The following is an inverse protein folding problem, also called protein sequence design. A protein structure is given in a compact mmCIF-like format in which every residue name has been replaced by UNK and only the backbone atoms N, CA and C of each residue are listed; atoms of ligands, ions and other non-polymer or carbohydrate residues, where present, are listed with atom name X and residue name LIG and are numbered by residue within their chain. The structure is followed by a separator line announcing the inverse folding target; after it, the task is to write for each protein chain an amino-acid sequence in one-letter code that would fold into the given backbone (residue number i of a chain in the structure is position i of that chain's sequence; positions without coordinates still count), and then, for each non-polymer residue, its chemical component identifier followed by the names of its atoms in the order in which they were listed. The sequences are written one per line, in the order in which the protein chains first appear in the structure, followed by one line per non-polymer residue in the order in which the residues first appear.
data_IF_346411612169
#
_entry.id   IF_346411612169
#
_cell.length_a   1.000
_cell.length_b   1.000
_cell.length_c   1.000
_cell.angle_alpha   90.00
_cell.angle_beta   90.00
_cell.angle_gamma   90.00
#
_symmetry.space_group_name_H-M   'P 1'
#
loop_
_entity.id
_entity.type
_entity.pdbx_description
1 polymer ?
#
# COMPACT_ATOMS: atom_id res chain seq x y z
N UNK A 1 21.93 41.66 8.37
CA UNK A 1 20.20 42.00 9.32
C UNK A 1 19.85 40.89 8.05
N UNK A 2 19.80 40.55 6.88
CA UNK A 2 19.26 39.94 5.90
C UNK A 2 19.53 38.37 5.52
N UNK A 3 20.65 38.21 6.68
CA UNK A 3 20.90 36.97 6.86
C UNK A 3 20.47 36.10 7.92
N UNK A 4 20.03 36.84 8.78
CA UNK A 4 18.94 36.53 10.04
C UNK A 4 17.45 36.27 9.39
N UNK A 5 17.05 37.31 8.35
CA UNK A 5 15.86 37.01 8.21
C UNK A 5 15.39 35.35 7.82
N UNK A 6 16.85 35.28 6.18
CA UNK A 6 16.83 34.10 5.67
C UNK A 6 17.28 32.81 6.29
N UNK A 7 17.96 33.24 7.93
CA UNK A 7 17.82 31.65 8.55
C UNK A 7 16.20 31.75 9.18
N UNK A 8 15.67 32.91 9.41
CA UNK A 8 14.49 32.84 10.33
C UNK A 8 13.42 32.01 8.96
N UNK A 9 13.29 32.28 7.77
CA UNK A 9 12.09 31.73 6.94
C UNK A 9 12.77 30.33 6.84
N UNK A 10 13.80 30.13 6.57
CA UNK A 10 14.18 28.73 6.58
C UNK A 10 13.83 28.00 7.13
N UNK A 11 14.24 28.27 8.72
CA UNK A 11 13.50 27.27 9.75
C UNK A 11 11.84 27.26 9.87
N UNK A 12 11.09 28.15 9.59
CA UNK A 12 9.85 28.46 9.36
C UNK A 12 9.01 27.56 8.11
N UNK A 13 10.19 27.32 7.02
CA UNK A 13 9.71 26.64 5.70
C UNK A 13 10.07 25.32 6.23
N UNK A 14 10.87 24.99 7.30
CA UNK A 14 11.10 23.54 7.84
C UNK A 14 10.21 23.04 8.45
N UNK A 15 10.19 23.62 9.54
CA UNK A 15 9.05 23.82 10.68
C UNK A 15 6.92 23.24 9.99
N UNK A 16 7.33 24.42 9.06
CA UNK A 16 5.97 24.03 7.78
C UNK A 16 5.91 22.68 6.83
N UNK A 17 6.80 22.14 6.27
CA UNK A 17 7.23 20.82 5.54
C UNK A 17 7.07 19.74 6.86
N UNK A 18 7.83 19.61 8.02
CA UNK A 18 7.51 18.78 8.70
C UNK A 18 6.05 18.36 9.22
N UNK A 19 5.25 19.63 9.34
CA UNK A 19 3.70 19.70 9.61
C UNK A 19 3.08 19.14 9.02
N UNK A 20 3.16 19.75 7.77
CA UNK A 20 2.28 19.16 6.29
C UNK A 20 3.11 17.39 6.22
N UNK A 21 4.10 16.96 6.46
CA UNK A 21 4.59 15.55 5.72
C UNK A 21 3.79 14.57 6.54
N UNK A 22 3.87 15.40 8.52
CA UNK A 22 2.76 14.59 9.22
C UNK A 22 1.24 14.31 9.02
N UNK A 23 0.56 15.36 7.99
CA UNK A 23 -0.58 15.63 7.68
C UNK A 23 -0.56 14.52 6.68
N UNK A 24 -0.05 15.17 5.37
CA UNK A 24 0.12 13.87 4.48
C UNK A 24 0.40 12.54 4.78
N UNK A 25 1.00 12.42 5.47
CA UNK A 25 1.09 10.68 5.91
C UNK A 25 -0.66 10.23 6.53
N UNK A 26 -0.94 11.04 7.18
CA UNK A 26 -2.29 10.43 7.85
C UNK A 26 -3.60 10.38 6.92
N UNK A 27 -3.32 11.61 5.88
CA UNK A 27 -4.74 11.08 4.75
C UNK A 27 -4.25 10.11 4.18
N UNK A 28 -2.62 9.81 3.62
CA UNK A 28 -2.47 8.12 3.19
C UNK A 28 -2.34 7.61 3.68
N UNK A 29 -2.98 7.16 4.78
CA UNK A 29 -2.90 5.87 5.94
C UNK A 29 -4.37 5.59 5.24
N UNK A 30 -5.18 5.65 5.44
CA UNK A 30 -6.72 5.40 4.91
C UNK A 30 -6.30 4.81 3.36
N UNK A 31 -5.51 5.52 2.48
CA UNK A 31 -5.56 5.23 1.14
C UNK A 31 -4.63 3.86 1.06
N UNK A 32 -3.77 4.09 1.66
CA UNK A 32 -2.37 2.24 1.83
C UNK A 32 -3.20 1.36 2.19
N UNK A 33 -4.63 1.75 2.81
CA UNK A 33 -5.14 0.20 3.09
C UNK A 33 -6.14 -0.34 2.05
N UNK A 34 -6.46 0.22 0.74
CA UNK A 34 -7.33 0.13 -0.46
C UNK A 34 -6.66 -0.98 -1.10
N UNK A 35 -6.89 -1.45 -2.07
CA UNK A 35 -6.41 -2.56 -2.83
C UNK A 35 -6.31 -1.67 -4.22
N UNK A 36 -5.92 -0.51 -4.19
CA UNK A 36 -5.93 0.76 -5.34
C UNK A 36 -5.26 -0.06 -6.79
N UNK A 37 -4.12 -0.81 -6.52
CA UNK A 37 -3.34 -1.61 -7.78
C UNK A 37 -3.89 -2.31 -8.30
N UNK A 38 -5.31 -2.82 -7.70
CA UNK A 38 -6.42 -3.89 -8.55
C UNK A 38 -7.40 -2.74 -9.12
N UNK A 39 -7.20 -1.66 -9.54
CA UNK A 39 -7.36 -0.90 -10.39
C UNK A 39 -7.15 -1.09 -11.62
N UNK A 40 -8.42 -1.95 -12.22
CA UNK A 40 -8.50 -1.49 -13.95
C UNK A 40 -8.53 -0.39 -14.89
N UNK A 41 -7.34 0.13 -14.94
CA UNK A 41 -6.42 1.28 -15.62
C UNK A 41 -6.18 1.28 -16.42
N UNK A 42 -7.31 2.15 -17.61
CA UNK A 42 -7.28 2.03 -18.69
C UNK A 42 -6.20 3.12 -19.57
N UNK A 43 -5.67 3.87 -18.89
CA UNK A 43 -4.69 4.80 -18.97
C UNK A 43 -4.20 5.21 -18.07
N UNK A 44 -2.76 5.58 -18.17
CA UNK A 44 -1.20 5.44 -17.56
C UNK A 44 -1.48 7.10 -16.04
N UNK A 45 -2.62 7.90 -16.93
CA UNK A 45 -2.86 9.03 -15.61
C UNK A 45 -4.36 8.32 -14.65
N UNK A 46 -4.72 7.10 -15.09
CA UNK A 46 -6.11 6.90 -13.97
C UNK A 46 -5.48 6.81 -12.47
N UNK A 47 -6.51 7.30 -11.73
CA UNK A 47 -6.45 7.64 -10.16
C UNK A 47 -7.33 6.87 -9.86
N UNK A 48 -7.32 6.07 -8.63
CA UNK A 48 -8.65 5.64 -8.00
C UNK A 48 -9.17 6.82 -7.71
N UNK A 49 -10.76 6.84 -7.45
CA UNK A 49 -11.93 7.81 -7.08
C UNK A 49 -11.18 8.44 -5.32
N UNK A 50 -10.92 7.59 -4.53
CA UNK A 50 -10.54 7.50 -3.53
C UNK A 50 -9.25 8.36 -2.98
N UNK A 51 -8.31 8.85 -4.22
CA UNK A 51 -7.38 9.53 -3.59
C UNK A 51 -7.89 11.33 -4.08
N UNK A 52 -8.84 11.11 -4.85
CA UNK A 52 -9.39 12.74 -5.28
C UNK A 52 -9.02 13.72 -4.07
N UNK A 53 -9.84 13.28 -2.93
CA UNK A 53 -10.07 14.40 -2.24
C UNK A 53 -9.03 14.44 -1.44
N UNK A 54 -8.17 14.10 -1.18
CA UNK A 54 -6.64 14.27 -0.89
C UNK A 54 -5.98 15.24 -2.14
N UNK A 55 -5.98 15.10 -3.21
CA UNK A 55 -5.34 16.03 -4.51
C UNK A 55 -5.85 17.32 -4.15
N UNK A 56 -7.03 17.09 -3.95
CA UNK A 56 -8.08 18.31 -3.77
C UNK A 56 -7.47 19.11 -2.68
N UNK A 57 -7.19 18.41 -1.62
CA UNK A 57 -6.92 19.14 -0.16
C UNK A 57 -5.38 19.39 -0.73
N UNK A 58 -4.27 18.90 -0.91
CA UNK A 58 -3.28 19.43 -1.06
C UNK A 58 -3.49 20.85 -2.30
N UNK A 59 -4.46 20.51 -3.33
CA UNK A 59 -4.52 21.78 -4.19
C UNK A 59 -4.76 23.26 -3.66
N UNK A 60 -6.14 23.18 -2.63
CA UNK A 60 -6.25 24.16 -1.57
C UNK A 60 -5.07 24.54 -0.75
N UNK A 61 -4.42 24.11 -0.11
CA UNK A 61 -2.87 24.42 0.84
C UNK A 61 -2.36 24.99 0.05
N UNK A 62 -1.58 24.42 -1.29
CA UNK A 62 -0.75 24.89 -1.63
C UNK A 62 -1.48 26.20 -2.56
N UNK A 63 -2.79 26.41 -2.83
CA UNK A 63 -2.99 27.79 -3.31
C UNK A 63 -3.14 28.76 -2.30
N UNK A 64 -3.51 28.71 -1.24
CA UNK A 64 -3.51 29.12 0.47
C UNK A 64 -2.07 30.01 0.61
N UNK A 65 -0.60 28.45 0.12
CA UNK A 65 0.23 28.99 0.06
C UNK A 65 0.87 30.56 -0.90
N UNK A 66 0.56 29.80 -2.29
CA UNK A 66 0.77 30.88 -3.00
C UNK A 66 0.32 32.16 -3.14
N UNK A 67 -0.80 32.72 -2.56
CA UNK A 67 -1.62 33.83 -2.12
C UNK A 67 -0.71 34.47 -0.89
N UNK A 68 -0.18 34.02 -0.07
CA UNK A 68 0.23 34.38 1.14
C UNK A 68 1.86 34.82 1.35
N UNK A 69 2.99 34.30 0.35
CA UNK A 69 4.26 34.79 0.12
C UNK A 69 4.79 35.35 -1.45
N UNK A 70 5.37 35.39 -1.76
CA UNK A 70 6.09 35.68 -2.78
C UNK A 70 6.52 34.51 -3.78
N UNK A 71 6.20 34.44 -4.94
CA UNK A 71 6.17 33.81 -6.07
C UNK A 71 7.60 32.83 -5.79
N UNK A 72 8.67 33.57 -5.29
CA UNK A 72 10.15 33.17 -4.87
C UNK A 72 10.67 32.09 -3.98
N UNK A 73 9.84 32.77 -2.84
CA UNK A 73 9.24 32.06 -1.53
C UNK A 73 8.37 30.74 -1.95
N UNK A 74 7.49 31.18 -2.27
CA UNK A 74 6.87 29.89 -3.20
C UNK A 74 7.28 28.28 -3.62
N UNK A 75 8.18 29.02 -4.68
CA UNK A 75 8.34 27.46 -5.50
C UNK A 75 9.60 27.03 -4.49
N UNK A 76 10.56 27.90 -3.70
CA UNK A 76 11.24 27.23 -2.77
C UNK A 76 10.69 26.45 -2.00
N UNK A 77 9.20 26.68 -1.18
CA UNK A 77 8.40 26.07 -0.18
C UNK A 77 7.75 24.81 -1.30
N UNK A 78 7.09 24.93 -2.11
CA UNK A 78 6.82 23.94 -3.04
C UNK A 78 7.99 22.42 -3.31
N UNK A 79 8.94 22.86 -3.39
CA UNK A 79 10.13 21.94 -3.94
C UNK A 79 10.50 21.30 -2.92
N UNK A 80 9.98 22.01 -1.18
CA UNK A 80 10.15 21.05 0.14
C UNK A 80 9.05 20.17 0.22
N UNK A 81 8.17 20.48 0.02
CA UNK A 81 7.13 19.94 0.12
C UNK A 81 6.21 18.78 -0.78
N UNK A 82 7.12 18.83 -2.24
CA UNK A 82 7.01 17.81 -2.84
C UNK A 82 7.76 16.88 -2.84
N UNK A 83 9.09 17.10 -1.67
CA UNK A 83 9.63 16.17 -1.56
C UNK A 83 9.18 15.25 0.06
N UNK A 84 8.08 16.36 0.46
CA UNK A 84 7.41 15.01 1.50
C UNK A 84 6.12 14.43 1.20
N UNK A 85 5.69 15.24 0.29
CA UNK A 85 4.30 14.04 -0.50
C UNK A 85 5.62 12.89 -1.01
N UNK A 86 6.54 13.20 -1.74
CA UNK A 86 6.93 11.76 -2.65
C UNK A 86 7.51 11.28 -1.15
N UNK A 87 8.75 11.58 -0.69
CA UNK A 87 9.03 10.66 0.39
C UNK A 87 7.25 9.81 1.30
N UNK A 88 6.23 10.24 1.47
CA UNK A 88 4.82 9.65 2.25
C UNK A 88 4.38 8.61 1.38
N UNK A 89 4.60 8.66 0.04
CA UNK A 89 3.75 8.39 -1.00
C UNK A 89 4.60 6.86 -1.00
N UNK A 90 5.82 6.81 -1.20
CA UNK A 90 6.87 6.13 -1.13
C UNK A 90 6.71 5.22 -0.07
N UNK A 91 6.92 5.78 1.46
CA UNK A 91 7.03 5.22 2.27
C UNK A 91 5.67 4.35 2.96
N UNK A 92 4.65 5.73 2.99
CA UNK A 92 3.52 4.83 3.37
C UNK A 92 2.42 3.98 2.49
N UNK A 93 2.50 3.97 1.27
CA UNK A 93 1.63 3.41 0.20
C UNK A 93 2.18 2.24 -0.16
N UNK A 94 3.59 2.84 -0.95
CA UNK A 94 4.28 1.62 -1.97
C UNK A 94 4.86 0.73 -1.10
N UNK A 95 5.65 1.17 0.32
CA UNK A 95 6.47 0.12 0.88
C UNK A 95 5.66 -0.50 2.07
N UNK A 96 4.82 -0.22 2.55
CA UNK A 96 3.87 -0.58 3.72
C UNK A 96 3.14 -1.73 2.91
N UNK A 97 2.84 -1.39 1.89
CA UNK A 97 1.54 -2.97 1.06
C UNK A 97 2.68 -3.92 0.56
N UNK A 98 3.76 -3.29 -0.04
CA UNK A 98 4.90 -4.15 -0.75
C UNK A 98 5.04 -5.61 1.15
N UNK A 99 5.21 -4.81 1.80
CA UNK A 99 5.43 -5.36 3.24
C UNK A 99 4.70 -6.35 3.71
N UNK A 100 3.09 -5.75 3.82
CA UNK A 100 2.20 -6.46 3.93
C UNK A 100 1.98 -7.29 3.17
N UNK A 101 2.37 -7.83 1.87
CA UNK A 101 1.91 -8.85 0.93
C UNK A 101 3.18 -10.09 1.35
N UNK A 102 4.53 -9.27 1.46
CA UNK A 102 5.59 -10.25 1.89
C UNK A 102 5.18 -11.07 3.08
N UNK A 103 4.84 -10.09 4.21
CA UNK A 103 4.43 -10.87 5.45
C UNK A 103 3.20 -11.88 5.27
N UNK A 104 2.29 -11.54 4.66
CA UNK A 104 1.12 -12.30 4.48
C UNK A 104 1.59 -13.62 3.18
N UNK A 105 2.78 -13.17 2.88
CA UNK A 105 3.17 -14.53 1.80
C UNK A 105 3.75 -15.69 2.78
N UNK A 106 4.61 -15.15 3.59
CA UNK A 106 5.38 -15.83 4.79
C UNK A 106 4.47 -16.59 5.55
N UNK A 107 3.57 -15.95 6.07
CA UNK A 107 2.15 -16.28 6.61
C UNK A 107 1.16 -17.79 5.67
N UNK A 108 1.19 -17.99 4.65
CA UNK A 108 0.82 -18.60 4.27
C UNK A 108 1.78 -20.35 3.89
N UNK A 109 2.65 -19.46 3.12
CA UNK A 109 3.97 -20.43 3.35
C UNK A 109 4.20 -21.47 4.93
N UNK A 110 3.93 -20.90 5.96
CA UNK A 110 4.50 -21.20 7.22
C UNK A 110 3.40 -22.04 7.23
N UNK A 111 1.97 -22.03 6.88
CA UNK A 111 0.78 -22.95 7.29
C UNK A 111 1.15 -24.46 7.35
N UNK A 112 0.43 -24.88 8.49
CA UNK A 112 0.96 -26.96 8.74
C UNK A 112 0.42 -27.31 7.75
N UNK A 113 1.04 -28.04 7.08
CA UNK A 113 0.45 -28.96 5.31
C UNK A 113 -0.65 -29.65 5.20
N UNK A 114 -1.16 -29.96 6.88
CA UNK A 114 -2.68 -30.34 6.26
C UNK A 114 -3.71 -29.48 5.99
N UNK A 115 -3.35 -28.10 6.73
CA UNK A 115 -4.26 -27.22 6.89
C UNK A 115 -3.95 -26.32 5.37
N UNK A 116 -2.52 -25.94 4.99
CA UNK A 116 -2.26 -26.21 3.41
C UNK A 116 -2.68 -26.72 2.39
N UNK A 117 -3.02 -27.86 2.50
CA UNK A 117 -3.64 -29.06 1.04
C UNK A 117 -5.30 -28.65 1.22
N UNK A 118 -6.02 -28.05 2.65
CA UNK A 118 -7.26 -28.35 2.60
C UNK A 118 -7.61 -26.98 2.05
N UNK A 119 -6.46 -25.68 2.40
CA UNK A 119 -6.83 -24.15 1.64
C UNK A 119 -6.86 -24.32 0.39
N UNK A 120 -5.60 -24.86 0.24
CA UNK A 120 -5.43 -24.70 -1.69
C UNK A 120 -6.48 -25.22 -2.50
N UNK A 121 -7.08 -26.63 -1.92
CA UNK A 121 -8.15 -27.46 -2.17
C UNK A 121 -9.81 -26.35 -2.13
N UNK A 122 -10.03 -25.28 -1.55
CA UNK A 122 -10.61 -24.31 -1.24
C UNK A 122 -10.64 -23.73 -1.97
N UNK A 123 -9.36 -22.56 -2.22
CA UNK A 123 -9.23 -21.44 -2.70
C UNK A 123 -9.37 -22.21 -4.65
N UNK A 124 -9.21 -23.46 -4.48
CA UNK A 124 -9.00 -24.20 -6.34
C UNK A 124 -10.75 -23.98 -6.74
N UNK A 125 -11.56 -24.71 -5.86
CA UNK A 125 -12.92 -24.83 -5.27
C UNK A 125 -13.95 -23.61 -5.51
N UNK A 126 -13.23 -22.98 -4.60
CA UNK A 126 -14.29 -21.42 -4.45
C UNK A 126 -14.29 -20.53 -6.09
N UNK A 127 -15.11 -19.84 -5.76
CA UNK A 127 -15.09 -18.32 -6.88
C UNK A 127 -14.40 -17.44 -6.88
N UNK A 128 -13.45 -16.27 -7.05
CA UNK A 128 -12.49 -15.69 -6.88
C UNK A 128 -12.64 -14.66 -6.01
N UNK A 129 -13.99 -13.83 -5.98
CA UNK A 129 -14.53 -13.04 -4.91
C UNK A 129 -14.32 -13.43 -3.72
N UNK A 130 -14.54 -14.56 -3.51
CA UNK A 130 -14.39 -15.38 -2.16
C UNK A 130 -12.76 -15.64 -1.44
N UNK A 131 -12.06 -15.71 -1.92
CA UNK A 131 -10.63 -15.81 -1.96
C UNK A 131 -10.25 -15.08 -0.73
N UNK A 132 -10.72 -13.75 -0.86
CA UNK A 132 -10.05 -12.82 0.35
C UNK A 132 -10.62 -13.06 1.82
N UNK A 133 -11.98 -13.97 1.73
CA UNK A 133 -12.40 -14.51 2.98
C UNK A 133 -12.38 -15.58 3.39
N UNK A 134 -11.78 -16.45 2.39
CA UNK A 134 -11.34 -17.87 2.72
C UNK A 134 -9.61 -17.43 3.53
N UNK A 135 -9.03 -16.48 3.32
CA UNK A 135 -7.40 -16.08 3.34
C UNK A 135 -7.45 -15.02 4.83
N UNK A 136 -9.17 -14.57 5.07
CA UNK A 136 -8.96 -13.77 6.18
C UNK A 136 -8.58 -14.66 7.89
N UNK A 137 -8.84 -15.75 7.78
CA UNK A 137 -8.41 -16.33 9.61
C UNK A 137 -6.95 -16.42 9.12
N UNK A 138 -5.94 -16.12 8.75
CA UNK A 138 -4.99 -16.53 7.74
C UNK A 138 -4.09 -15.10 7.84
N UNK A 139 -4.97 -14.12 8.35
CA UNK A 139 -4.29 -12.67 7.82
C UNK A 139 -4.18 -12.55 6.87
N UNK A 140 -4.41 -13.16 5.64
CA UNK A 140 -3.49 -13.09 3.87
C UNK A 140 -4.70 -12.14 3.01
N UNK A 141 -5.51 -12.09 3.31
CA UNK A 141 -6.67 -11.52 2.56
C UNK A 141 -6.51 -10.26 1.49
N UNK A 142 -5.05 -9.78 1.45
CA UNK A 142 -4.44 -8.93 0.68
C UNK A 142 -3.81 -9.67 -0.47
N UNK A 143 -3.51 -11.40 -0.26
CA UNK A 143 -3.01 -11.84 -1.65
C UNK A 143 -4.19 -12.52 -2.66
N UNK A 144 -3.67 -12.15 -3.67
CA UNK A 144 -4.60 -12.67 -4.78
C UNK A 144 -4.59 -13.92 -5.09
N UNK A 145 -6.18 -14.75 -5.53
CA UNK A 145 -6.04 -16.30 -5.85
C UNK A 145 -5.12 -16.78 -6.38
N UNK A 146 -4.18 -16.55 -7.19
CA UNK A 146 -3.38 -16.63 -8.40
C UNK A 146 -2.06 -16.84 -7.83
N UNK A 147 -1.53 -15.50 -6.44
CA UNK A 147 -0.63 -15.72 -6.21
C UNK A 147 -0.42 -16.78 -4.93
N UNK A 148 -2.01 -16.50 -4.10
CA UNK A 148 -1.96 -17.91 -3.04
C UNK A 148 -1.77 -19.28 -3.80
N UNK A 149 -2.03 -19.60 -4.66
CA UNK A 149 -2.23 -20.80 -5.81
C UNK A 149 -0.26 -20.93 -6.22
N UNK A 150 0.00 -19.83 -6.35
CA UNK A 150 1.67 -20.17 -6.47
C UNK A 150 2.25 -20.23 -5.45
N UNK A 151 2.18 -19.36 -4.16
CA UNK A 151 2.94 -20.11 -3.06
C UNK A 151 2.29 -21.29 -2.90
N UNK A 152 1.70 -22.06 -2.94
CA UNK A 152 1.11 -23.33 -2.54
C UNK A 152 2.31 -24.15 -3.15
N UNK A 153 2.31 -23.78 -4.77
CA UNK A 153 3.11 -24.94 -4.96
C UNK A 153 4.82 -24.49 -5.34
N UNK A 154 4.93 -23.71 -4.95
CA UNK A 154 6.25 -23.54 -4.56
C UNK A 154 6.82 -24.22 -2.93
N UNK A 155 5.54 -25.05 -2.20
CA UNK A 155 5.64 -25.72 -1.07
C UNK A 155 6.36 -26.93 -1.14
N UNK A 156 7.74 -27.91 -1.35
CA UNK A 156 7.90 -28.98 -1.41
C UNK A 156 7.42 -30.34 -0.42
N UNK A 157 6.48 -29.43 0.30
CA UNK A 157 6.17 -30.85 1.63
C UNK A 157 4.71 -30.93 1.21
N UNK A 158 3.33 -29.96 0.05
CA UNK A 158 2.90 -30.29 -0.67
C UNK A 158 2.95 -31.53 -1.87
N UNK A 159 2.85 -32.70 -1.68
CA UNK A 159 3.13 -33.51 -2.41
C UNK A 159 1.73 -33.53 -3.46
N UNK A 160 2.22 -32.57 -4.74
CA UNK A 160 1.24 -32.17 -5.74
C UNK A 160 0.96 -33.26 -6.71
N UNK A 161 1.28 -34.32 -6.87
CA UNK A 161 1.59 -35.25 -7.50
C UNK A 161 1.16 -36.97 -6.71
N UNK A 162 0.58 -37.29 -5.73
CA UNK A 162 0.08 -37.97 -5.56
C UNK A 162 -1.14 -38.31 -5.18
N UNK A 163 -1.78 -38.78 -5.95
CA UNK A 163 -3.12 -39.16 -6.10
C UNK A 163 -3.86 -39.79 -4.68
N UNK A 164 -3.86 -39.45 -3.92
CA UNK A 164 -4.56 -40.10 -1.87
C UNK A 164 -5.80 -40.71 -2.63
N UNK A 165 -5.53 -41.59 -3.14
CA UNK A 165 -6.16 -42.33 -3.16
C UNK A 165 -6.45 -42.97 -1.12
N UNK A 166 -7.09 -42.30 -0.63
CA UNK A 166 -7.67 -42.91 0.89
C UNK A 166 -7.92 -44.05 0.68
N UNK A 167 -6.57 -45.15 0.76
CA UNK A 167 -6.44 -46.44 1.36
C UNK A 167 -7.32 -46.32 2.75
N UNK A 168 -8.52 -46.12 2.58
CA UNK A 168 -9.20 -46.46 4.29
C UNK A 168 -9.35 -47.98 4.32
N UNK A 169 -7.96 -48.29 4.93
CA UNK A 169 -7.90 -49.83 5.40
C UNK A 169 -9.13 -50.33 5.98
N UNK A 170 -9.00 -51.75 5.47
CA UNK A 170 -10.34 -52.31 5.31
C UNK A 170 -10.59 -52.51 7.31
#
# INVERSE_FOLDING_TARGET
MAEMYRHVWRQRATDMAIAFHQFVRVQLTAYAKLNWFSMDGTKPTDITPSFCPFLLEIRLLLGRIAASISPDSAFTLYSLLNEKIADALMHGVLLFQKFEEAISSLRLLSVPTGSAILLRSEIKKSPEEMTAAILAPYDASVISRRRALTLFEQRCDLQLNSDVTLRLYR
#
